data_IF_230148547125
#
_entry.id   IF_230148547125
#
_cell.length_a   1.000
_cell.length_b   1.000
_cell.length_c   1.000
_cell.angle_alpha   90.00
_cell.angle_beta   90.00
_cell.angle_gamma   90.00
#
_symmetry.space_group_name_H-M   'P 1'
#
loop_
_entity.id
_entity.type
_entity.pdbx_description
1 polymer ?
#
# COMPACT_ATOMS: atom_id res chain seq x y z
N UNK A 1 -15.24 -0.98 -16.76
CA UNK A 1 -13.90 -1.66 -16.29
C UNK A 1 -12.86 -0.91 -17.41
N UNK A 2 -12.10 -0.03 -16.53
CA UNK A 2 -10.61 0.02 -17.41
C UNK A 2 -9.64 -0.99 -17.22
N UNK A 3 -10.10 -2.43 -17.96
CA UNK A 3 -9.42 -3.42 -18.13
C UNK A 3 -7.82 -3.12 -18.62
N UNK A 4 -6.48 -3.64 -17.52
CA UNK A 4 -5.66 -3.38 -17.92
C UNK A 4 -4.97 -4.01 -18.91
N UNK A 5 -5.05 -3.29 -20.28
CA UNK A 5 -4.03 -4.17 -21.54
C UNK A 5 -2.58 -5.17 -20.82
N UNK A 6 -2.81 -5.70 -21.28
CA UNK A 6 -1.42 -6.36 -21.92
C UNK A 6 -0.29 -5.56 -22.65
N UNK A 7 -1.02 -4.83 -23.38
CA UNK A 7 0.02 -3.59 -23.99
C UNK A 7 0.64 -2.74 -22.88
N UNK A 8 -0.40 -2.07 -21.63
CA UNK A 8 0.35 -1.57 -20.89
C UNK A 8 1.18 -2.18 -19.71
N UNK A 9 0.96 -3.72 -19.33
CA UNK A 9 1.50 -3.87 -18.70
C UNK A 9 3.02 -4.55 -19.27
N UNK A 10 3.09 -4.65 -20.56
CA UNK A 10 4.36 -5.01 -21.23
C UNK A 10 5.05 -3.43 -20.76
N UNK A 11 4.67 -2.19 -21.84
CA UNK A 11 5.17 -1.22 -21.44
C UNK A 11 5.58 -0.41 -20.19
N UNK A 12 4.89 -0.94 -19.40
CA UNK A 12 5.29 -0.46 -17.89
C UNK A 12 6.49 -1.43 -17.41
N UNK A 13 6.98 -2.37 -17.98
CA UNK A 13 8.05 -3.56 -17.78
C UNK A 13 7.18 -4.57 -16.24
N UNK A 14 6.09 -4.94 -15.77
CA UNK A 14 5.31 -5.79 -15.29
C UNK A 14 6.34 -6.79 -15.61
N UNK A 15 6.22 -7.56 -16.37
CA UNK A 15 6.94 -8.90 -16.64
C UNK A 15 8.42 -9.12 -16.36
N UNK A 16 8.89 -8.29 -16.00
CA UNK A 16 10.35 -8.29 -15.95
C UNK A 16 10.41 -8.81 -14.58
N UNK A 17 10.82 -9.84 -14.20
CA UNK A 17 11.11 -10.50 -12.76
C UNK A 17 12.54 -10.50 -12.22
N UNK A 18 13.20 -11.31 -11.68
CA UNK A 18 14.57 -11.43 -10.78
C UNK A 18 15.25 -11.83 -11.63
N UNK A 19 16.52 -11.91 -11.30
CA UNK A 19 17.89 -13.20 -11.35
C UNK A 19 17.60 -14.37 -11.62
N UNK A 20 17.81 -15.49 -12.09
CA UNK A 20 17.55 -16.97 -12.08
C UNK A 20 18.20 -17.47 -10.91
N UNK A 21 19.19 -16.35 -9.87
CA UNK A 21 19.88 -17.40 -9.00
C UNK A 21 18.91 -16.47 -7.55
N UNK A 22 17.58 -15.70 -7.97
CA UNK A 22 17.46 -14.86 -6.42
C UNK A 22 15.60 -15.44 -6.73
N UNK A 23 15.30 -16.76 -7.26
CA UNK A 23 13.66 -16.87 -7.54
C UNK A 23 13.47 -17.50 -6.09
N UNK A 24 12.16 -17.90 -5.99
CA UNK A 24 11.66 -18.63 -5.25
C UNK A 24 10.43 -19.78 -5.91
N UNK A 25 10.92 -21.04 -5.94
CA UNK A 25 10.58 -22.38 -6.77
C UNK A 25 8.83 -22.12 -6.22
N UNK A 26 8.23 -21.60 -5.23
CA UNK A 26 6.66 -21.62 -5.12
C UNK A 26 6.10 -20.51 -6.30
N UNK A 27 6.91 -19.46 -7.05
CA UNK A 27 6.48 -19.05 -7.98
C UNK A 27 6.33 -19.55 -9.55
N UNK A 28 6.91 -20.92 -9.78
CA UNK A 28 6.84 -21.81 -10.71
C UNK A 28 5.38 -21.45 -11.91
N UNK A 29 4.43 -21.31 -11.08
CA UNK A 29 3.53 -21.37 -11.59
C UNK A 29 3.38 -20.03 -12.31
N UNK A 30 3.60 -18.83 -11.76
CA UNK A 30 3.65 -17.44 -12.35
C UNK A 30 4.66 -17.12 -13.62
N UNK A 31 5.67 -17.83 -13.57
CA UNK A 31 7.02 -17.65 -14.12
C UNK A 31 6.43 -18.38 -15.97
N UNK A 32 6.76 -17.49 -17.03
CA UNK A 32 6.47 -17.65 -18.13
C UNK A 32 7.40 -18.68 -18.90
N UNK A 33 8.77 -17.77 -18.46
CA UNK A 33 10.01 -18.08 -19.30
C UNK A 33 11.23 -17.59 -18.31
N UNK A 34 12.53 -17.82 -18.92
CA UNK A 34 13.90 -17.34 -18.69
C UNK A 34 14.28 -16.63 -19.91
N UNK A 35 14.73 -15.60 -20.04
CA UNK A 35 15.56 -14.87 -21.00
C UNK A 35 17.22 -13.92 -20.57
N UNK A 36 18.31 -14.17 -20.64
CA UNK A 36 19.36 -13.88 -20.43
C UNK A 36 19.54 -13.54 -18.66
N UNK A 37 18.95 -14.60 -18.27
CA UNK A 37 19.29 -15.33 -16.87
C UNK A 37 18.28 -14.35 -16.16
N UNK A 38 17.32 -13.71 -16.58
CA UNK A 38 16.24 -12.86 -15.82
C UNK A 38 14.62 -13.90 -16.12
N UNK A 39 13.73 -13.95 -14.90
CA UNK A 39 12.63 -14.94 -15.18
C UNK A 39 11.66 -13.45 -16.13
N UNK A 40 10.86 -14.19 -17.16
CA UNK A 40 9.61 -13.52 -17.44
C UNK A 40 8.37 -14.15 -16.99
N UNK A 41 7.60 -12.98 -15.66
CA UNK A 41 6.06 -13.11 -15.32
C UNK A 41 5.17 -13.29 -16.69
N UNK A 42 4.61 -14.55 -16.33
CA UNK A 42 3.20 -14.90 -17.12
C UNK A 42 1.98 -13.47 -16.96
N UNK A 43 2.00 -12.39 -17.95
CA UNK A 43 0.98 -11.82 -18.16
C UNK A 43 -0.39 -11.48 -18.20
N UNK A 44 -0.84 -12.87 -18.52
CA UNK A 44 -2.41 -13.86 -18.97
C UNK A 44 -2.76 -13.74 -17.49
N UNK A 45 -1.53 -14.28 -16.51
CA UNK A 45 -2.10 -14.59 -14.96
C UNK A 45 -2.00 -13.44 -14.46
N UNK A 46 -1.51 -12.65 -14.10
CA UNK A 46 -1.30 -10.86 -14.09
C UNK A 46 -2.49 -9.82 -13.49
N UNK A 47 -2.96 -10.62 -15.35
CA UNK A 47 -3.78 -9.51 -15.41
C UNK A 47 -5.29 -10.11 -14.93
N UNK A 48 -5.55 -11.30 -14.84
CA UNK A 48 -6.57 -11.96 -14.46
C UNK A 48 -6.94 -11.74 -13.09
N UNK A 49 -5.56 -11.89 -11.97
CA UNK A 49 -5.28 -11.77 -10.58
C UNK A 49 -5.59 -9.94 -10.20
N UNK A 50 -5.24 -9.09 -11.26
CA UNK A 50 -5.45 -7.95 -10.85
C UNK A 50 -6.85 -7.93 -11.29
N UNK A 51 -7.72 -8.06 -11.49
CA UNK A 51 -8.89 -8.26 -11.87
C UNK A 51 -9.56 -8.96 -10.97
N UNK A 52 -9.28 -9.93 -10.43
CA UNK A 52 -9.43 -10.30 -9.12
C UNK A 52 -9.36 -9.50 -7.86
N UNK A 53 -8.38 -8.88 -7.79
CA UNK A 53 -7.91 -8.27 -6.64
C UNK A 53 -8.40 -6.56 -6.65
N UNK A 54 -8.84 -6.25 -8.13
CA UNK A 54 -10.02 -4.73 -8.26
C UNK A 54 -11.46 -5.40 -7.44
N UNK A 55 -11.72 -6.28 -7.95
CA UNK A 55 -12.97 -6.50 -7.56
C UNK A 55 -13.37 -6.69 -6.19
N UNK A 56 -12.00 -7.74 -5.06
CA UNK A 56 -12.03 -7.89 -3.89
C UNK A 56 -11.67 -6.54 -3.05
N UNK A 57 -10.84 -5.25 -3.78
CA UNK A 57 -11.16 -4.08 -3.08
C UNK A 57 -12.35 -3.47 -3.32
N UNK A 58 -13.35 -3.36 -4.40
CA UNK A 58 -14.67 -2.96 -4.23
C UNK A 58 -15.09 -3.14 -3.21
N UNK A 59 -15.17 -4.93 -3.08
CA UNK A 59 -16.12 -5.53 -2.14
C UNK A 59 -15.52 -4.89 -0.71
N UNK A 60 -14.15 -4.61 -0.36
CA UNK A 60 -13.88 -3.90 1.09
C UNK A 60 -14.34 -2.86 1.07
N UNK A 61 -14.10 -1.42 0.01
CA UNK A 61 -14.97 -0.18 -0.34
C UNK A 61 -16.19 -0.20 0.28
N UNK A 62 -17.11 -1.01 -0.50
CA UNK A 62 -18.64 -1.47 -0.56
C UNK A 62 -19.09 -1.49 0.56
N UNK A 63 -18.01 -2.37 1.45
CA UNK A 63 -18.27 -2.72 2.99
C UNK A 63 -17.93 -1.24 4.25
N UNK A 64 -17.76 -0.39 3.51
CA UNK A 64 -17.41 0.89 4.45
C UNK A 64 -15.97 0.67 4.88
N UNK A 65 -15.19 -0.26 4.99
CA UNK A 65 -13.96 -0.43 4.97
C UNK A 65 -12.80 0.21 4.50
N UNK A 66 -11.82 0.87 5.31
CA UNK A 66 -10.64 1.42 4.53
C UNK A 66 -9.63 0.11 4.00
N UNK A 67 -8.79 0.58 3.03
CA UNK A 67 -7.70 -0.19 2.61
C UNK A 67 -6.52 0.71 2.87
N UNK A 68 -5.52 0.03 3.21
CA UNK A 68 -4.30 0.64 3.68
C UNK A 68 -3.30 0.59 2.57
N UNK A 69 -2.16 1.36 1.65
CA UNK A 69 -1.08 1.10 1.09
C UNK A 69 0.03 1.09 1.92
N UNK A 70 0.59 0.13 1.46
CA UNK A 70 1.99 -0.36 1.81
C UNK A 70 3.04 -0.11 0.60
N UNK A 71 4.15 0.51 0.91
CA UNK A 71 5.50 0.21 -0.13
C UNK A 71 6.36 1.27 0.60
N UNK A 72 7.39 1.13 1.10
CA UNK A 72 8.35 1.47 1.87
C UNK A 72 10.05 1.75 0.61
N UNK A 73 10.02 0.54 -0.42
CA UNK A 73 10.96 0.69 -1.77
C UNK A 73 10.78 2.18 -2.19
N UNK A 74 12.55 2.85 -2.48
CA UNK A 74 12.22 3.32 -3.12
C UNK A 74 11.56 4.50 -4.20
N UNK A 75 11.02 2.93 -5.08
CA UNK A 75 10.40 3.21 -6.16
C UNK A 75 9.41 3.09 -6.35
N UNK A 76 8.64 2.82 -5.09
CA UNK A 76 7.30 2.93 -4.69
C UNK A 76 6.59 3.89 -3.90
N UNK A 77 7.53 4.71 -3.06
CA UNK A 77 7.24 5.87 -2.07
C UNK A 77 6.15 6.74 -2.55
N UNK A 78 6.66 7.49 -3.94
CA UNK A 78 5.65 8.42 -4.29
C UNK A 78 4.54 7.62 -4.78
N UNK A 79 4.23 6.80 -5.80
CA UNK A 79 3.05 5.93 -6.13
C UNK A 79 1.72 5.66 -5.19
N UNK A 80 2.66 5.20 -3.83
CA UNK A 80 2.24 4.67 -3.03
C UNK A 80 1.16 5.95 -2.22
N UNK A 81 2.20 6.70 -2.13
CA UNK A 81 1.44 8.53 -1.41
C UNK A 81 0.21 8.89 -2.58
N UNK A 82 0.84 9.85 -3.56
CA UNK A 82 0.04 10.02 -4.85
C UNK A 82 -1.51 9.21 -5.01
N UNK A 83 -1.20 7.95 -5.05
CA UNK A 83 -2.28 7.28 -5.55
C UNK A 83 -3.33 7.17 -4.06
N UNK A 84 -2.82 6.72 -2.90
CA UNK A 84 -3.94 6.61 -2.12
C UNK A 84 -3.86 8.08 -1.18
N UNK A 85 -4.01 9.03 -1.59
CA UNK A 85 -4.21 10.42 -1.27
C UNK A 85 -5.25 10.85 -2.27
N UNK A 86 -5.35 10.11 -3.49
CA UNK A 86 -6.18 10.65 -4.22
C UNK A 86 -7.13 9.67 -4.20
N UNK A 87 -7.32 8.51 -4.06
CA UNK A 87 -8.54 7.79 -3.46
C UNK A 87 -8.93 8.17 -2.39
N UNK A 88 -8.34 8.82 -1.14
CA UNK A 88 -8.55 9.05 -0.18
C UNK A 88 -8.86 7.86 0.96
N UNK A 89 -7.53 7.15 1.04
CA UNK A 89 -7.13 6.01 1.51
C UNK A 89 -6.27 6.33 2.44
N UNK A 90 -5.44 5.23 3.14
CA UNK A 90 -4.37 5.53 4.39
C UNK A 90 -3.52 4.81 3.55
N UNK A 91 -1.82 4.97 3.94
CA UNK A 91 -0.74 4.99 3.47
C UNK A 91 0.68 4.84 4.41
N UNK A 92 1.54 3.70 4.39
CA UNK A 92 2.71 3.50 4.62
C UNK A 92 4.00 3.73 3.21
N UNK A 93 4.90 4.86 3.21
CA UNK A 93 5.26 5.20 2.17
C UNK A 93 7.06 4.87 2.61
N UNK A 94 6.85 5.42 4.36
CA UNK A 94 8.66 5.40 4.33
C UNK A 94 9.14 4.44 5.35
N UNK A 95 8.25 3.70 6.05
CA UNK A 95 9.38 2.81 7.18
C UNK A 95 7.62 1.74 7.89
N UNK A 96 7.68 0.78 7.60
CA UNK A 96 6.53 -0.12 8.63
C UNK A 96 7.11 -0.38 9.71
N UNK A 97 6.76 0.22 11.11
CA UNK A 97 7.10 0.37 12.79
C UNK A 97 6.33 -1.04 12.80
N UNK A 98 6.91 -1.59 13.33
CA UNK A 98 7.04 -3.11 14.01
C UNK A 98 5.53 -3.12 14.93
N UNK A 99 4.42 -3.75 15.10
CA UNK A 99 3.81 -3.53 15.72
C UNK A 99 2.35 -2.24 15.73
N UNK A 100 2.66 -1.92 14.03
CA UNK A 100 1.70 -1.30 13.38
C UNK A 100 0.23 -1.39 13.36
N UNK A 101 0.10 -2.73 13.29
CA UNK A 101 -1.31 -3.39 13.25
C UNK A 101 -1.29 -4.01 14.96
N UNK A 102 -0.67 -4.67 15.18
CA UNK A 102 -0.64 -5.78 16.25
C UNK A 102 -1.06 -5.05 17.44
N UNK A 103 -0.31 -3.52 17.49
CA UNK A 103 -0.48 -2.61 18.72
C UNK A 103 -0.78 -1.47 18.53
N UNK A 104 -2.08 -1.24 17.42
CA UNK A 104 -2.50 -0.56 17.15
C UNK A 104 -3.13 0.82 18.37
N UNK A 105 -2.86 0.26 19.28
CA UNK A 105 -3.29 1.53 20.65
C UNK A 105 -2.13 2.17 20.61
N UNK A 106 -0.93 1.81 20.61
CA UNK A 106 0.81 2.33 21.24
C UNK A 106 0.44 3.19 19.67
N UNK A 107 0.85 2.70 18.45
CA UNK A 107 0.23 3.60 17.32
C UNK A 107 -0.53 5.01 17.13
N UNK A 108 -1.64 4.58 17.95
CA UNK A 108 -2.94 5.82 17.87
C UNK A 108 -2.31 6.88 19.03
N UNK A 109 -1.30 6.43 19.96
CA UNK A 109 -1.27 7.61 21.10
C UNK A 109 -0.02 8.46 20.27
N UNK A 110 0.54 7.45 19.58
CA UNK A 110 1.99 8.42 18.83
C UNK A 110 1.23 9.80 17.67
N UNK A 111 0.22 9.18 16.97
CA UNK A 111 -0.62 10.11 16.34
C UNK A 111 -1.14 10.93 17.29
N UNK A 112 -1.75 10.72 18.25
CA UNK A 112 -2.39 11.70 18.97
C UNK A 112 -1.21 12.92 19.73
N UNK A 113 -0.14 11.85 19.86
CA UNK A 113 1.14 12.97 20.24
C UNK A 113 1.61 13.71 18.84
N UNK A 114 1.78 13.71 17.90
CA UNK A 114 1.83 14.41 16.69
C UNK A 114 0.67 15.59 16.61
N UNK A 115 -0.55 14.85 16.82
CA UNK A 115 -1.43 16.14 16.72
C UNK A 115 -1.34 17.07 17.63
N UNK A 116 -0.85 16.44 18.82
CA UNK A 116 -0.75 17.13 20.06
C UNK A 116 0.47 18.93 19.77
N UNK A 117 1.45 18.20 18.92
CA UNK A 117 2.46 19.03 18.30
C UNK A 117 2.48 19.77 17.56
N UNK A 118 1.60 19.35 16.36
CA UNK A 118 0.92 20.77 15.54
C UNK A 118 0.45 21.42 16.09
N UNK A 119 -0.99 21.48 17.15
CA UNK A 119 -1.73 22.12 17.46
C UNK A 119 -0.94 23.06 18.87
N UNK A 120 0.32 22.98 19.11
CA UNK A 120 1.07 23.93 20.42
C UNK A 120 2.03 24.18 19.14
N UNK A 121 2.41 24.31 17.93
CA UNK A 121 2.81 24.96 17.05
C UNK A 121 1.64 26.46 16.60
N UNK A 122 0.49 25.58 16.42
CA UNK A 122 -0.39 26.63 15.79
C UNK A 122 -0.77 27.98 16.59
N UNK A 123 -0.65 27.08 17.99
CA UNK A 123 -1.54 27.55 19.10
C UNK A 123 -0.30 29.07 19.82
N UNK A 124 0.93 29.18 19.14
CA UNK A 124 2.20 29.84 19.13
C UNK A 124 2.63 29.73 20.57
N UNK A 125 2.87 28.00 21.28
CA UNK A 125 3.34 27.86 22.34
C UNK A 125 4.86 27.41 22.50
N UNK A 126 5.41 27.64 21.56
CA UNK A 126 7.05 27.51 21.06
C UNK A 126 7.33 28.70 21.53
N UNK A 127 6.86 29.69 21.19
CA UNK A 127 7.66 31.09 21.62
C UNK A 127 7.91 31.26 23.33
N UNK A 128 7.06 30.59 23.91
CA UNK A 128 6.96 30.45 25.44
C UNK A 128 8.29 29.39 25.75
N UNK A 129 9.06 28.90 24.74
CA UNK A 129 10.02 28.32 25.25
C UNK A 129 11.73 28.05 24.93
N UNK A 130 12.15 27.50 25.81
CA UNK A 130 13.81 27.57 25.64
C UNK A 130 13.63 27.48 23.42
N UNK A 131 14.66 28.02 22.95
CA UNK A 131 15.38 27.89 21.54
C UNK A 131 15.79 26.35 21.58
N UNK A 132 16.29 25.75 22.46
CA UNK A 132 16.87 24.17 22.80
C UNK A 132 15.44 23.24 22.63
N UNK A 133 14.43 23.50 23.68
CA UNK A 133 13.26 23.13 23.56
C UNK A 133 12.38 22.95 22.45
N UNK A 134 12.57 24.06 21.93
CA UNK A 134 11.85 24.34 20.46
C UNK A 134 12.67 23.55 19.46
N UNK A 135 13.56 22.90 19.18
CA UNK A 135 14.75 22.37 18.12
C UNK A 135 14.06 20.97 18.78
N UNK A 136 14.24 20.25 20.07
CA UNK A 136 13.80 19.29 20.63
C UNK A 136 12.29 18.68 19.66
N UNK A 137 11.06 20.10 19.91
CA UNK A 137 9.68 19.55 19.68
C UNK A 137 9.76 19.23 18.57
N UNK A 138 10.56 20.16 17.64
CA UNK A 138 10.48 20.24 15.77
C UNK A 138 10.97 18.99 15.24
N UNK A 139 11.94 18.46 16.33
CA UNK A 139 12.60 17.32 15.45
C UNK A 139 11.86 16.28 15.63
N UNK A 140 11.28 16.19 17.10
CA UNK A 140 10.07 14.91 17.47
C UNK A 140 8.68 14.84 16.41
N UNK A 141 8.50 16.05 15.88
CA UNK A 141 6.97 16.09 14.87
C UNK A 141 7.45 16.02 13.71
N UNK A 142 8.62 16.61 13.43
CA UNK A 142 9.29 15.91 11.90
C UNK A 142 9.70 14.65 11.86
N UNK A 143 10.21 13.90 13.05
CA UNK A 143 10.09 12.17 12.98
C UNK A 143 8.69 11.74 13.07
N UNK A 144 7.80 11.94 13.85
CA UNK A 144 6.56 11.72 14.14
C UNK A 144 5.56 11.59 12.91
N UNK A 145 5.64 13.17 11.96
CA UNK A 145 5.43 13.19 11.02
C UNK A 145 5.78 12.16 9.14
N UNK A 146 6.91 12.08 9.30
CA UNK A 146 7.45 11.39 8.47
C UNK A 146 7.24 9.97 7.98
N UNK A 147 6.64 9.21 9.31
CA UNK A 147 6.26 8.01 9.62
C UNK A 147 4.71 7.87 9.86
N UNK A 148 4.17 9.06 10.11
CA UNK A 148 2.68 8.46 10.49
C UNK A 148 1.92 9.54 9.85
N UNK A 149 2.15 10.19 8.61
CA UNK A 149 1.31 10.86 8.17
C UNK A 149 0.21 10.33 7.25
N UNK A 150 0.36 9.33 6.94
CA UNK A 150 -0.54 8.31 5.93
C UNK A 150 -1.44 7.60 6.87
N UNK A 151 -1.31 7.57 7.99
CA UNK A 151 -2.61 6.94 8.62
C UNK A 151 -2.81 7.82 9.80
N UNK A 152 -2.52 9.02 9.85
CA UNK A 152 -3.28 10.17 10.89
C UNK A 152 -4.12 10.26 10.69
N UNK A 153 -5.17 10.00 10.26
CA UNK A 153 -6.80 9.85 10.26
C UNK A 153 -7.43 8.33 10.15
N UNK A 154 -6.53 7.69 10.47
CA UNK A 154 -6.50 6.34 10.59
C UNK A 154 -7.18 5.80 12.51
N UNK A 155 -8.76 5.83 11.76
CA UNK A 155 -9.50 5.11 13.83
C UNK A 155 -9.31 3.70 13.79
N UNK A 156 -9.53 3.04 12.92
CA UNK A 156 -9.90 1.81 12.69
C UNK A 156 -9.34 1.14 12.07
N UNK A 157 -8.67 -0.55 12.66
CA UNK A 157 -7.86 -1.14 11.34
C UNK A 157 -8.26 -1.25 9.99
N UNK A 158 -7.60 -1.41 8.93
CA UNK A 158 -8.05 -1.75 8.00
C UNK A 158 -8.47 -2.80 7.65
N UNK A 159 -9.78 -2.51 6.33
CA UNK A 159 -10.60 -4.05 5.96
C UNK A 159 -9.27 -4.94 4.52
N UNK A 160 -8.59 -4.26 4.41
CA UNK A 160 -7.68 -4.91 3.44
C UNK A 160 -6.26 -4.45 3.43
N UNK A 161 -4.95 -4.81 3.24
CA UNK A 161 -3.96 -4.02 2.65
C UNK A 161 -2.84 -4.39 1.47
N UNK A 162 -2.79 -3.40 0.74
CA UNK A 162 -2.08 -3.75 -0.45
C UNK A 162 -0.98 -3.54 -0.31
N UNK A 163 0.31 -4.71 -0.57
CA UNK A 163 1.62 -4.02 -0.83
C UNK A 163 2.27 -4.68 -1.52
N UNK A 164 3.34 -3.81 -1.70
CA UNK A 164 4.43 -3.40 -2.53
C UNK A 164 5.73 -4.35 -2.37
N UNK A 165 6.00 -5.59 -2.60
CA UNK A 165 7.56 -5.97 -2.01
C UNK A 165 7.01 -6.97 -1.28
N UNK A 166 6.68 -7.40 -0.93
CA UNK A 166 6.39 -8.55 0.23
C UNK A 166 7.68 -9.32 1.37
N UNK A 167 9.07 -9.33 0.46
CA UNK A 167 10.12 -9.67 0.97
C UNK A 167 10.44 -9.02 1.72
N UNK A 168 10.07 -7.76 1.30
CA UNK A 168 10.55 -6.22 2.21
C UNK A 168 9.65 -5.71 3.27
N UNK A 169 8.37 -5.92 2.98
CA UNK A 169 7.41 -5.61 3.86
C UNK A 169 6.98 -6.68 4.76
N UNK A 170 7.99 -8.09 4.80
CA UNK A 170 7.54 -8.96 5.60
C UNK A 170 6.87 -8.90 7.00
N UNK A 171 7.35 -7.81 7.38
CA UNK A 171 6.55 -7.16 9.23
C UNK A 171 4.98 -7.16 8.75
N UNK A 172 4.56 -6.35 7.93
CA UNK A 172 3.65 -6.04 7.62
C UNK A 172 2.63 -7.40 7.31
N UNK A 173 3.06 -7.70 6.57
CA UNK A 173 2.58 -9.39 6.14
C UNK A 173 2.10 -9.80 7.60
N UNK A 174 3.12 -10.45 7.75
CA UNK A 174 2.85 -11.14 9.59
C UNK A 174 2.31 -10.61 9.93
N UNK A 175 2.12 -9.51 10.07
CA UNK A 175 0.76 -8.15 11.37
C UNK A 175 -0.31 -8.59 10.69
N UNK A 176 -0.45 -8.25 9.50
CA UNK A 176 -1.82 -8.47 8.83
C UNK A 176 -2.57 -10.28 8.81
N UNK A 177 -1.34 -11.20 8.71
CA UNK A 177 -2.03 -12.43 8.96
C UNK A 177 -2.61 -12.63 10.38
N UNK A 178 -1.70 -12.09 11.24
CA UNK A 178 -1.63 -12.54 12.56
C UNK A 178 -3.20 -12.05 12.81
N UNK A 179 -3.50 -11.02 12.65
CA UNK A 179 -4.74 -10.12 12.30
C UNK A 179 -6.12 -10.63 11.64
N UNK A 180 -5.78 -11.79 10.73
CA UNK A 180 -6.96 -11.92 9.92
C UNK A 180 -7.05 -11.11 8.70
N UNK A 181 -6.14 -10.38 8.57
CA UNK A 181 -6.77 -8.59 7.74
C UNK A 181 -6.15 -9.24 6.06
N UNK A 182 -6.91 -9.08 5.13
CA UNK A 182 -6.59 -9.96 4.11
C UNK A 182 -5.72 -8.97 3.23
N UNK A 183 -4.49 -9.15 2.94
CA UNK A 183 -3.43 -9.01 1.76
C UNK A 183 -3.70 -8.76 0.52
N UNK A 184 -3.49 -7.92 -0.21
CA UNK A 184 -3.13 -8.12 -1.98
C UNK A 184 -1.64 -7.67 -1.57
N UNK A 185 -1.08 -8.28 -2.68
CA UNK A 185 0.74 -8.13 -2.84
C UNK A 185 1.03 -8.31 -4.39
N UNK A 186 2.04 -7.34 -4.62
CA UNK A 186 2.79 -7.17 -6.00
C UNK A 186 3.92 -8.21 -5.59
N UNK A 187 3.89 -9.41 -5.95
CA UNK A 187 4.63 -10.58 -6.09
C UNK A 187 5.90 -10.73 -6.62
N UNK A 188 7.35 -10.64 -6.64
CA UNK A 188 7.69 -10.51 -7.92
C UNK A 188 8.89 -12.38 -7.47
N UNK A 189 9.48 -12.76 -8.66
CA UNK A 189 9.73 -13.84 -8.35
C UNK A 189 10.76 -14.53 -7.28
N UNK A 190 11.59 -13.72 -6.75
CA UNK A 190 11.81 -14.02 -5.34
C UNK A 190 11.20 -13.65 -4.09
N UNK A 191 10.09 -13.57 -4.03
CA UNK A 191 9.18 -13.40 -3.32
C UNK A 191 8.45 -15.23 -3.15
N UNK A 192 7.80 -15.39 -1.89
CA UNK A 192 6.84 -16.55 -1.42
C UNK A 192 5.01 -16.03 -1.48
N UNK A 193 4.25 -16.46 -2.75
CA UNK A 193 2.91 -16.38 -2.94
C UNK A 193 1.96 -16.40 -1.80
N UNK A 194 2.57 -17.38 -1.45
CA UNK A 194 1.29 -18.36 -0.29
C UNK A 194 1.70 -17.26 0.96
N UNK A 195 2.79 -16.30 1.05
CA UNK A 195 2.55 -15.33 2.07
C UNK A 195 1.33 -14.24 1.57
N UNK A 196 0.17 -14.17 0.37
CA UNK A 196 -0.45 -13.14 0.36
C UNK A 196 -1.70 -13.98 0.10
N UNK A 197 -2.97 -13.32 0.30
CA UNK A 197 -4.15 -13.93 -0.11
C UNK A 197 -4.41 -13.39 -1.63
N UNK A 198 -4.20 -12.12 -2.32
CA UNK A 198 -4.46 -12.05 -3.58
C UNK A 198 -3.30 -12.04 -4.05
N UNK A 199 -2.70 -12.26 -4.95
CA UNK A 199 -1.60 -12.33 -5.26
C UNK A 199 -1.00 -11.43 -6.39
N UNK A 200 -0.47 -10.57 -6.80
CA UNK A 200 -0.62 -9.88 -8.53
C UNK A 200 0.84 -10.19 -8.72
N UNK A 201 1.33 -11.19 -9.53
CA UNK A 201 2.97 -11.61 -9.93
C UNK A 201 3.25 -10.25 -11.00
N UNK A 202 3.96 -9.42 -10.44
CA UNK A 202 4.85 -8.27 -11.30
C UNK A 202 5.74 -7.92 -10.62
N UNK A 203 6.63 -7.30 -11.71
CA UNK A 203 7.79 -6.68 -11.29
C UNK A 203 7.84 -5.24 -9.98
N UNK A 204 7.96 -5.10 -8.67
CA UNK A 204 8.23 -4.15 -7.92
C UNK A 204 9.28 -3.59 -8.03
N UNK A 205 10.54 -3.14 -8.62
CA UNK A 205 11.63 -2.41 -9.05
C UNK A 205 11.47 -1.70 -9.77
N UNK A 206 10.23 -1.48 -10.99
CA UNK A 206 10.68 -0.71 -11.80
C UNK A 206 8.97 0.53 -11.53
N UNK A 207 9.60 1.26 -11.55
CA UNK A 207 8.84 2.50 -10.86
C UNK A 207 7.63 3.35 -11.88
N UNK A 208 7.50 2.23 -12.91
CA UNK A 208 6.23 2.32 -14.19
C UNK A 208 5.30 1.71 -13.65
N UNK A 209 5.93 0.34 -13.36
CA UNK A 209 5.27 -1.27 -13.16
C UNK A 209 4.58 -0.74 -11.84
N UNK A 210 4.80 -0.37 -10.66
CA UNK A 210 4.52 -0.26 -9.24
C UNK A 210 3.38 0.86 -9.70
N UNK A 211 3.75 2.26 -10.36
CA UNK A 211 3.05 3.33 -10.75
C UNK A 211 1.27 2.66 -11.21
N UNK A 212 1.65 2.35 -12.48
CA UNK A 212 0.69 1.32 -12.87
C UNK A 212 -0.14 0.49 -12.22
N UNK A 213 0.47 -0.68 -11.27
CA UNK A 213 -0.51 -1.27 -10.40
C UNK A 213 -1.25 -0.37 -9.34
N UNK A 214 -0.32 0.22 -8.93
CA UNK A 214 -1.03 1.26 -7.76
C UNK A 214 -2.42 1.86 -7.88
N UNK A 215 -1.91 2.71 -9.56
CA UNK A 215 -2.69 3.58 -9.46
C UNK A 215 -4.38 2.55 -9.99
N UNK A 216 -3.95 1.50 -10.61
CA UNK A 216 -5.42 0.25 -10.75
C UNK A 216 -6.08 0.01 -9.68
N UNK A 217 -5.25 -0.28 -8.47
CA UNK A 217 -5.97 -0.03 -6.89
C UNK A 217 -6.51 0.84 -6.60
N UNK A 218 -6.05 1.89 -6.72
CA UNK A 218 -6.89 3.06 -6.40
C UNK A 218 -7.51 3.27 -7.30
N UNK A 219 -8.40 3.29 -8.70
CA UNK A 219 -8.97 3.19 -9.65
C UNK A 219 -10.33 2.43 -8.92
N UNK A 220 -9.79 1.38 -8.51
CA UNK A 220 -11.02 0.51 -8.22
C UNK A 220 -11.35 0.85 -6.52
N UNK A 221 -10.65 1.35 -6.19
CA UNK A 221 -11.24 1.80 -4.46
C UNK A 221 -12.16 3.34 -5.14
N UNK A 222 -12.09 4.60 -5.65
CA UNK A 222 -12.95 5.22 -6.43
C UNK A 222 -13.92 4.61 -7.25
N UNK A 223 -13.86 3.92 -7.82
CA UNK A 223 -15.26 2.72 -8.81
C UNK A 223 -16.07 2.62 -7.80
N UNK A 224 -15.71 2.14 -6.68
CA UNK A 224 -16.60 1.84 -5.56
C UNK A 224 -17.25 2.75 -4.69
N UNK A 225 -16.45 3.78 -4.67
CA UNK A 225 -17.01 5.16 -3.47
C UNK A 225 -17.97 5.76 -5.12
N UNK A 226 -17.66 5.68 -5.72
CA UNK A 226 -19.06 6.41 -6.48
C UNK A 226 -19.93 5.72 -7.23
N UNK A 227 -19.74 4.04 -6.89
CA UNK A 227 -20.84 3.50 -7.21
C UNK A 227 -21.43 3.59 -5.34
N UNK A 228 -21.65 3.58 -4.44
CA UNK A 228 -22.28 4.13 -3.26
C UNK A 228 -22.67 5.62 -3.31
N UNK A 229 -22.23 6.26 -4.18
CA UNK A 229 -22.99 7.64 -4.39
C UNK A 229 -24.21 7.29 -4.81
N UNK A 230 -24.41 6.63 -6.35
CA UNK A 230 -25.17 6.96 -7.00
C UNK A 230 -26.34 5.68 -6.64
N UNK A 231 -25.91 4.45 -5.59
CA UNK A 231 -27.01 3.96 -5.16
C UNK A 231 -27.64 4.60 -4.03
N UNK A 232 -26.71 5.31 -2.82
CA UNK A 232 -27.81 6.43 -1.97
C UNK A 232 -28.54 7.52 -2.38
N UNK A 233 -28.49 8.41 -3.54
CA UNK A 233 -29.09 9.42 -4.59
C UNK A 233 -30.38 8.47 -4.77
N UNK A 234 -29.92 7.61 -5.65
CA UNK A 234 -31.63 6.77 -5.61
C UNK A 234 -32.47 6.02 -4.74
N UNK A 235 -31.53 6.00 -3.74
CA UNK A 235 -32.67 5.80 -2.22
C UNK A 235 -33.50 6.73 -1.78
N UNK A 236 -33.02 8.06 -1.90
CA UNK A 236 -33.63 9.37 -1.40
C UNK A 236 -34.82 9.78 -2.24
N UNK A 237 -34.61 9.29 -4.01
CA UNK A 237 -35.83 9.68 -4.47
C UNK A 237 -37.01 8.67 -4.32
#
# INVERSE_FOLDING_TARGET
MAVVTMKQLLEAGVHFGHQTRRWNPKMAPYIFTERNGIYIIDLQKTVKMIEESCNFIKEVVSEGKSVLFVGTKKQAQDSVREEAERCGMYYVNVRWLGGMLTNFQTIRKRVERLRELEKMEESGHFELLTKKEVTKLKTEKEKLYRFLRGIKDMNDLPGAIFIIDTRKEQIAVREARKLGIPTIGIVDTNCDPDEIDYVIPGNDDAIRAVRLLTSKMADAVLEAKQGEQIEEEEQQE
#
